data_IF_186221603883
#
_entry.id   IF_186221603883
#
_cell.length_a   1.000
_cell.length_b   1.000
_cell.length_c   1.000
_cell.angle_alpha   90.00
_cell.angle_beta   90.00
_cell.angle_gamma   90.00
#
_symmetry.space_group_name_H-M   'P 1'
#
loop_
_entity.id
_entity.type
_entity.pdbx_description
1 polymer ?
#
# COMPACT_ATOMS: atom_id res chain seq x y z
N UNK A 1 11.62 7.80 -4.89
CA UNK A 1 10.98 7.07 -3.98
C UNK A 1 9.86 6.90 -4.13
N UNK A 2 9.22 5.03 -3.41
CA UNK A 2 8.39 5.41 -3.88
C UNK A 2 6.71 6.23 -2.94
N UNK A 3 5.52 6.44 -3.49
CA UNK A 3 4.81 6.90 -3.32
C UNK A 3 3.49 5.73 -2.48
N UNK A 4 3.54 6.25 -1.58
CA UNK A 4 2.23 5.65 -0.44
C UNK A 4 1.06 6.21 -0.31
N UNK A 5 0.02 5.55 -0.12
CA UNK A 5 -1.17 5.61 0.27
C UNK A 5 -1.42 5.11 1.41
N UNK A 6 -2.81 5.94 2.36
CA UNK A 6 -2.78 6.03 3.69
C UNK A 6 -4.37 6.10 3.55
N UNK A 7 -5.01 4.60 4.51
CA UNK A 7 -6.21 4.73 4.93
C UNK A 7 -6.73 4.68 6.56
N UNK A 8 -7.40 5.06 6.57
CA UNK A 8 -7.95 5.04 8.37
C UNK A 8 -9.24 4.28 8.15
N UNK A 9 -9.74 3.76 9.18
CA UNK A 9 -10.92 2.90 9.28
C UNK A 9 -11.39 2.62 10.80
N UNK A 10 -12.43 2.60 11.15
CA UNK A 10 -12.54 1.99 12.05
C UNK A 10 -12.98 0.62 12.32
N UNK A 11 -12.34 -0.15 13.21
CA UNK A 11 -12.81 -1.19 13.88
C UNK A 11 -13.79 -1.80 15.05
N UNK A 12 -14.78 -2.30 14.66
CA UNK A 12 -15.94 -3.14 15.38
C UNK A 12 -15.73 -3.72 16.51
N UNK A 13 -15.99 -4.12 17.60
CA UNK A 13 -15.66 -4.68 18.00
C UNK A 13 -16.44 -5.98 18.01
N UNK A 14 -16.01 -7.40 18.41
CA UNK A 14 -16.14 -8.35 17.59
C UNK A 14 -15.88 -8.95 16.16
N UNK A 15 -15.48 -7.86 15.08
CA UNK A 15 -15.59 -8.14 13.63
C UNK A 15 -14.18 -7.28 13.46
N UNK A 16 -12.84 -6.79 14.41
CA UNK A 16 -12.06 -6.59 13.94
C UNK A 16 -11.18 -7.83 12.71
N UNK A 17 -10.93 -8.53 13.28
CA UNK A 17 -10.42 -9.66 11.88
C UNK A 17 -10.89 -9.66 10.70
N UNK A 18 -12.81 -9.35 10.63
CA UNK A 18 -13.02 -9.50 9.06
C UNK A 18 -12.75 -8.41 8.25
N UNK A 19 -12.73 -7.54 9.20
CA UNK A 19 -12.34 -5.52 8.67
C UNK A 19 -10.71 -5.95 8.11
N UNK A 20 -9.94 -5.91 8.90
CA UNK A 20 -8.42 -6.30 8.74
C UNK A 20 -8.02 -6.99 7.40
N UNK A 21 -9.07 -8.19 7.40
CA UNK A 21 -9.11 -9.22 6.39
C UNK A 21 -9.32 -8.48 5.06
N UNK A 22 -10.98 -7.96 5.12
CA UNK A 22 -11.03 -7.25 3.67
C UNK A 22 -9.90 -6.20 3.60
N UNK A 23 -9.66 -5.58 4.16
CA UNK A 23 -8.38 -4.44 3.63
C UNK A 23 -7.18 -5.12 2.97
N UNK A 24 -6.83 -6.15 3.80
CA UNK A 24 -5.75 -7.10 4.06
C UNK A 24 -5.92 -7.55 2.35
N UNK A 25 -6.83 -8.03 1.93
CA UNK A 25 -7.36 -8.76 0.59
C UNK A 25 -6.85 -7.85 -0.34
N UNK A 26 -7.39 -6.39 -0.37
CA UNK A 26 -7.17 -5.08 -1.63
C UNK A 26 -5.80 -4.60 -1.05
N UNK A 27 -5.14 -5.57 -0.71
CA UNK A 27 -3.62 -5.03 -0.82
C UNK A 27 -3.18 -3.95 0.08
N UNK A 28 -3.80 -3.36 1.48
CA UNK A 28 -3.59 -2.45 2.39
C UNK A 28 -2.46 -3.51 3.72
N UNK A 29 -1.48 -2.82 3.75
CA UNK A 29 -0.94 -3.53 4.73
C UNK A 29 -1.33 -2.72 6.41
N UNK A 30 -1.28 -3.29 7.16
CA UNK A 30 -1.95 -2.54 8.90
C UNK A 30 -0.82 -2.22 8.85
N UNK A 31 -0.36 -1.03 9.70
CA UNK A 31 0.48 -0.22 10.00
C UNK A 31 0.35 0.17 11.46
N UNK A 32 -0.69 0.30 12.13
CA UNK A 32 -1.24 0.38 14.11
C UNK A 32 -2.68 0.08 14.03
N UNK A 33 -2.65 0.10 14.80
CA UNK A 33 -4.41 0.02 15.61
C UNK A 33 -3.45 0.99 17.01
N UNK A 34 -4.78 1.89 17.18
CA UNK A 34 -4.81 2.71 17.72
C UNK A 34 -6.54 3.41 19.11
N UNK A 35 -6.57 3.52 19.89
CA UNK A 35 -8.06 3.89 20.60
C UNK A 35 -8.37 5.24 20.07
N UNK A 36 -9.28 5.24 19.51
CA UNK A 36 -9.92 6.99 19.33
C UNK A 36 -9.89 7.74 20.88
N UNK A 37 -10.16 8.86 20.55
CA UNK A 37 -10.66 9.82 21.30
C UNK A 37 -12.10 9.75 22.18
N UNK A 38 -12.92 9.49 20.91
CA UNK A 38 -14.21 9.11 22.05
C UNK A 38 -14.16 7.56 21.84
N UNK A 39 -13.53 7.26 22.34
CA UNK A 39 -13.69 5.58 22.27
C UNK A 39 -13.64 4.65 21.11
N UNK A 40 -13.14 3.37 21.16
CA UNK A 40 -13.26 2.40 20.25
C UNK A 40 -12.01 2.62 19.50
N UNK A 41 -11.86 1.49 18.40
CA UNK A 41 -10.58 1.16 17.62
C UNK A 41 -10.48 2.12 16.63
N UNK A 42 -9.53 2.12 15.95
CA UNK A 42 -8.88 2.35 15.27
C UNK A 42 -7.83 1.79 14.29
N UNK A 43 -7.98 1.59 12.77
CA UNK A 43 -6.78 0.98 12.14
C UNK A 43 -6.02 1.84 11.22
N UNK A 44 -4.85 1.85 11.01
CA UNK A 44 -3.73 3.00 10.08
C UNK A 44 -3.17 2.27 9.26
N UNK A 45 -3.72 1.85 7.62
CA UNK A 45 -3.08 1.48 6.91
C UNK A 45 -2.29 1.98 5.76
N UNK A 46 -1.70 1.01 4.82
CA UNK A 46 -0.66 1.87 3.70
C UNK A 46 -1.02 0.72 2.84
N UNK A 47 -0.75 1.45 1.28
CA UNK A 47 -0.14 0.57 -0.07
C UNK A 47 0.37 1.22 -0.77
N UNK A 48 1.20 0.71 -2.06
CA UNK A 48 1.96 1.72 -2.67
C UNK A 48 0.82 2.71 -3.68
N UNK A 49 1.48 3.49 -3.80
CA UNK A 49 0.44 4.62 -4.43
C UNK A 49 0.99 3.54 -5.98
N UNK A 50 -0.41 3.70 -6.87
CA UNK A 50 -0.12 2.76 -8.07
C UNK A 50 -0.28 1.02 -8.13
N UNK A 51 -1.12 0.55 -6.91
CA UNK A 51 -1.80 -0.34 -7.25
C UNK A 51 -0.65 -1.97 -8.05
N UNK A 52 -0.28 -2.71 -7.23
CA UNK A 52 -0.26 -4.54 -7.15
C UNK A 52 0.83 -4.22 -8.67
N UNK A 53 1.12 -3.34 -9.47
CA UNK A 53 1.68 -3.67 -10.63
C UNK A 53 3.13 -2.79 -9.87
N UNK A 54 3.66 -2.65 -8.80
CA UNK A 54 4.95 -1.53 -8.65
C UNK A 54 6.38 -2.52 -9.00
N UNK A 55 5.76 -3.67 -9.05
CA UNK A 55 7.00 -4.89 -9.64
C UNK A 55 7.34 -5.11 -10.74
N UNK A 56 6.17 -5.44 -11.75
CA UNK A 56 5.91 -5.19 -13.01
C UNK A 56 6.58 -3.92 -13.92
N UNK A 57 6.05 -2.71 -13.38
CA UNK A 57 5.94 -1.44 -13.29
C UNK A 57 7.81 -0.97 -12.82
N UNK A 58 8.39 -1.77 -12.23
CA UNK A 58 9.65 -1.60 -11.75
C UNK A 58 10.58 -2.56 -12.88
N UNK A 59 9.86 -3.21 -13.22
CA UNK A 59 10.40 -4.53 -14.25
C UNK A 59 10.69 -3.15 -15.53
N UNK A 60 9.08 -3.13 -16.04
CA UNK A 60 9.36 -1.81 -17.33
C UNK A 60 10.25 -0.78 -16.94
N UNK A 61 10.33 0.10 -15.90
CA UNK A 61 11.08 1.32 -15.68
C UNK A 61 12.69 0.95 -15.89
N UNK A 62 13.24 -0.13 -15.02
CA UNK A 62 14.02 -0.51 -15.24
C UNK A 62 14.74 -0.98 -16.37
N UNK A 63 13.62 -1.49 -17.55
CA UNK A 63 13.78 -1.78 -18.86
C UNK A 63 14.13 -0.32 -19.33
N UNK A 64 13.08 0.55 -19.65
CA UNK A 64 13.26 1.42 -20.21
C UNK A 64 14.61 2.43 -20.07
N UNK A 65 15.05 2.61 -18.57
CA UNK A 65 16.05 3.26 -18.47
C UNK A 65 17.45 2.37 -18.88
N UNK A 66 17.33 1.45 -18.99
CA UNK A 66 18.75 -0.01 -19.88
C UNK A 66 18.26 0.47 -21.29
N UNK A 67 17.20 0.76 -21.81
CA UNK A 67 17.30 1.29 -23.11
C UNK A 67 17.30 2.62 -23.47
N UNK A 68 17.58 3.45 -22.58
CA UNK A 68 18.04 4.73 -22.95
C UNK A 68 19.79 5.03 -22.71
N UNK A 69 20.20 4.24 -21.85
CA UNK A 69 21.32 3.79 -21.44
C UNK A 69 22.31 3.71 -22.84
N UNK A 70 21.58 2.48 -23.79
CA UNK A 70 22.29 1.68 -24.82
C UNK A 70 22.36 2.66 -25.86
N UNK A 71 21.04 3.53 -26.47
CA UNK A 71 21.23 4.23 -27.35
C UNK A 71 21.81 5.49 -27.27
N UNK A 72 22.38 5.95 -25.88
CA UNK A 72 23.08 6.88 -25.64
C UNK A 72 24.84 6.94 -26.25
N UNK A 73 24.91 5.43 -26.20
CA UNK A 73 26.34 4.72 -26.55
C UNK A 73 27.25 4.64 -28.00
N UNK A 74 26.02 5.39 -28.77
CA UNK A 74 26.66 5.13 -30.24
C UNK A 74 27.08 6.45 -31.00
#
# INVERSE_FOLDING_TARGET
MPTWEYVTTPLLIHNTAAILNTWGSKGWELVQVVQGPEGGLVAYLKRPAGGTDSSAQAGLAAAAQAAQKFEGNA
#
